data_IF_756407062774
#
_entry.id   IF_756407062774
#
_cell.length_a   1.000
_cell.length_b   1.000
_cell.length_c   1.000
_cell.angle_alpha   90.00
_cell.angle_beta   90.00
_cell.angle_gamma   90.00
#
_symmetry.space_group_name_H-M   'P 1'
#
loop_
_entity.id
_entity.type
_entity.pdbx_description
1 polymer ?
#
# COMPACT_ATOMS: atom_id res chain seq x y z
N UNK A 1 -20.74 13.86 -17.22
CA UNK A 1 -19.77 13.65 -15.84
C UNK A 1 -19.17 15.26 -16.38
N UNK A 2 -19.08 15.77 -15.80
CA UNK A 2 -18.24 17.40 -15.67
C UNK A 2 -16.65 17.48 -15.67
N UNK A 3 -16.30 18.45 -16.04
CA UNK A 3 -14.74 18.48 -15.85
C UNK A 3 -14.22 18.84 -14.51
N UNK A 4 -15.24 19.12 -13.45
CA UNK A 4 -15.22 19.67 -12.08
C UNK A 4 -15.06 18.12 -11.32
N UNK A 5 -16.16 17.28 -11.71
CA UNK A 5 -16.20 15.91 -11.29
C UNK A 5 -15.00 15.34 -11.26
N UNK A 6 -14.62 14.91 -12.79
CA UNK A 6 -13.17 13.78 -12.89
C UNK A 6 -12.09 14.72 -12.35
N UNK A 7 -12.05 15.90 -11.66
CA UNK A 7 -10.85 16.57 -11.18
C UNK A 7 -11.40 16.47 -9.71
N UNK A 8 -12.06 16.18 -8.92
CA UNK A 8 -12.42 15.92 -7.64
C UNK A 8 -12.46 13.66 -7.45
N UNK A 9 -12.79 12.95 -8.76
CA UNK A 9 -12.33 11.91 -8.20
C UNK A 9 -11.08 11.45 -8.43
N UNK A 10 -10.51 12.51 -8.75
CA UNK A 10 -8.46 12.28 -9.13
C UNK A 10 -7.85 12.69 -8.02
N UNK A 11 -8.61 13.36 -7.19
CA UNK A 11 -8.14 14.02 -5.87
C UNK A 11 -8.10 12.66 -4.87
N UNK A 12 -9.37 12.34 -4.54
CA UNK A 12 -10.13 11.49 -4.04
C UNK A 12 -9.33 10.12 -4.32
N UNK A 13 -9.34 9.97 -5.31
CA UNK A 13 -8.69 8.79 -5.96
C UNK A 13 -6.75 8.35 -5.41
N UNK A 14 -6.18 9.85 -5.73
CA UNK A 14 -4.82 10.30 -4.96
C UNK A 14 -4.54 9.84 -3.10
N UNK A 15 -5.51 10.43 -2.73
CA UNK A 15 -5.70 11.17 -1.27
C UNK A 15 -6.11 9.92 -0.42
N UNK A 16 -6.83 8.68 -1.10
CA UNK A 16 -7.39 8.24 -0.16
C UNK A 16 -6.66 6.63 -0.63
N UNK A 17 -6.04 6.56 -2.07
CA UNK A 17 -5.91 4.85 -2.17
C UNK A 17 -4.19 4.78 -2.64
N UNK A 18 -4.12 6.50 -3.53
CA UNK A 18 -2.49 6.04 -4.14
C UNK A 18 -1.47 6.83 -3.28
N UNK A 19 -1.52 7.57 -2.36
CA UNK A 19 -1.25 8.20 -1.37
C UNK A 19 -0.76 7.07 -0.43
N UNK A 20 -1.17 6.34 -0.02
CA UNK A 20 -1.62 4.44 1.03
C UNK A 20 -0.93 4.16 0.01
N UNK A 21 -0.91 3.39 -1.21
CA UNK A 21 -0.13 2.29 -1.47
C UNK A 21 1.22 3.05 -1.84
N UNK A 22 1.65 4.19 -2.28
CA UNK A 22 2.69 4.92 -2.37
C UNK A 22 4.07 4.76 -1.40
N UNK A 23 3.84 5.39 -0.08
CA UNK A 23 4.53 4.66 1.17
C UNK A 23 4.82 3.67 0.87
N UNK A 24 4.12 2.09 0.76
CA UNK A 24 4.22 0.91 0.68
C UNK A 24 4.95 0.33 -0.53
N UNK A 25 4.60 1.28 -1.84
CA UNK A 25 5.89 0.58 -2.92
C UNK A 25 7.59 0.83 -2.83
N UNK A 26 7.40 1.94 -1.76
CA UNK A 26 9.12 2.37 -1.99
C UNK A 26 9.66 1.50 -0.94
N UNK A 27 9.12 1.24 0.74
CA UNK A 27 10.18 0.31 1.26
C UNK A 27 9.58 -0.93 1.20
N UNK A 28 9.05 -1.31 0.78
CA UNK A 28 8.78 -2.80 0.00
C UNK A 28 7.97 -3.40 1.35
N UNK A 29 6.59 -2.76 1.55
CA UNK A 29 5.39 -3.21 2.26
C UNK A 29 5.35 -4.44 2.23
N UNK A 30 5.83 -5.17 3.45
CA UNK A 30 5.57 -6.55 4.17
C UNK A 30 3.98 -6.32 4.85
N UNK A 31 2.49 -7.04 4.10
CA UNK A 31 1.86 -7.16 5.08
C UNK A 31 1.69 -8.34 6.35
N UNK A 32 1.07 -7.59 7.44
CA UNK A 32 1.71 -8.76 8.54
C UNK A 32 1.52 -10.38 8.44
N UNK A 33 1.03 -10.46 8.12
CA UNK A 33 0.82 -12.11 7.75
C UNK A 33 2.19 -12.63 6.60
N UNK A 34 2.84 -11.50 5.81
CA UNK A 34 4.11 -11.81 5.44
C UNK A 34 5.17 -11.37 5.76
N UNK A 35 5.12 -10.57 7.36
CA UNK A 35 5.99 -10.42 8.37
C UNK A 35 5.74 -11.49 9.24
N UNK A 36 5.00 -12.42 9.63
CA UNK A 36 5.01 -13.28 10.56
C UNK A 36 5.59 -14.00 9.86
N UNK A 37 5.41 -15.07 8.26
CA UNK A 37 5.68 -15.81 7.56
C UNK A 37 7.42 -15.86 7.69
N UNK A 38 8.01 -14.19 7.28
CA UNK A 38 9.55 -14.21 7.31
C UNK A 38 9.86 -14.67 8.95
N UNK A 39 9.18 -14.03 9.73
CA UNK A 39 9.96 -14.22 10.99
C UNK A 39 10.09 -16.16 10.99
N UNK A 40 9.25 -16.66 10.96
CA UNK A 40 9.28 -18.02 11.31
C UNK A 40 9.68 -18.58 10.42
N UNK A 41 10.21 -18.07 9.24
CA UNK A 41 11.38 -18.72 8.23
C UNK A 41 12.43 -18.41 8.91
N UNK A 42 12.61 -17.35 9.87
CA UNK A 42 14.37 -17.11 10.21
C UNK A 42 14.29 -18.11 11.62
N UNK A 43 13.15 -18.31 12.05
CA UNK A 43 13.54 -19.03 13.24
C UNK A 43 13.92 -20.27 13.15
N UNK A 44 13.00 -20.85 11.81
CA UNK A 44 13.61 -22.23 11.58
C UNK A 44 14.93 -22.38 11.02
N UNK A 45 15.30 -21.62 10.41
CA UNK A 45 16.94 -21.70 9.75
C UNK A 45 17.99 -21.79 10.57
N UNK A 46 17.84 -21.35 12.17
CA UNK A 46 18.56 -21.06 13.06
C UNK A 46 18.53 -22.94 13.94
#
# INVERSE_FOLDING_TARGET
>A
QTRHAAQQDILQYIAVFYNNQRLHSYLGYKSQNQYEADAAKSIKAA
#
